data_IF_563362054884
#
_entry.id   IF_563362054884
#
_cell.length_a   1.000
_cell.length_b   1.000
_cell.length_c   1.000
_cell.angle_alpha   90.00
_cell.angle_beta   90.00
_cell.angle_gamma   90.00
#
_symmetry.space_group_name_H-M   'P 1'
#
loop_
_entity.id
_entity.type
_entity.pdbx_description
1 polymer ?
#
# COMPACT_ATOMS: atom_id res chain seq x y z
N UNK A 1 -24.08 -19.04 23.88
CA UNK A 1 -23.07 -18.97 25.40
C UNK A 1 -22.19 -17.89 25.48
N UNK A 2 -21.56 -17.82 26.22
CA UNK A 2 -20.21 -16.70 26.54
C UNK A 2 -19.20 -17.39 25.99
N UNK A 3 -18.88 -18.67 26.60
CA UNK A 3 -17.77 -19.59 26.03
C UNK A 3 -17.95 -21.05 25.69
N UNK A 4 -17.11 -21.51 24.67
CA UNK A 4 -17.58 -23.33 24.14
C UNK A 4 -16.48 -23.75 24.30
N UNK A 5 -15.90 -24.97 23.94
CA UNK A 5 -14.82 -25.74 24.05
C UNK A 5 -15.26 -26.95 23.28
N UNK A 6 -13.84 -27.00 22.21
CA UNK A 6 -14.19 -28.62 21.28
C UNK A 6 -12.81 -28.73 20.97
N UNK A 7 -12.89 -29.92 21.29
CA UNK A 7 -12.08 -31.01 21.57
C UNK A 7 -12.04 -32.06 19.91
N UNK A 8 -10.71 -31.80 19.66
CA UNK A 8 -10.18 -32.91 18.26
C UNK A 8 -9.07 -33.82 18.79
N UNK A 9 -9.30 -34.95 18.53
CA UNK A 9 -8.63 -36.30 18.90
C UNK A 9 -7.49 -36.38 18.03
N UNK A 10 -6.73 -37.61 17.89
CA UNK A 10 -5.32 -38.01 17.19
C UNK A 10 -4.87 -37.22 16.42
N UNK A 11 -4.36 -35.95 16.92
CA UNK A 11 -3.26 -35.19 16.29
C UNK A 11 -2.19 -35.47 16.75
N UNK A 12 -0.86 -35.78 16.30
CA UNK A 12 0.66 -36.23 16.55
C UNK A 12 1.37 -35.60 17.15
N UNK A 13 1.44 -34.11 16.31
CA UNK A 13 1.93 -33.11 16.73
C UNK A 13 1.36 -31.65 17.10
N UNK A 14 1.88 -31.33 17.55
CA UNK A 14 1.12 -29.46 17.84
C UNK A 14 0.83 -28.92 16.41
N UNK A 15 -0.27 -28.54 16.23
CA UNK A 15 -0.70 -27.84 15.27
C UNK A 15 -1.08 -26.43 15.14
N UNK A 16 -0.60 -25.94 13.73
CA UNK A 16 -0.90 -24.66 13.84
C UNK A 16 -1.94 -24.24 13.45
N UNK A 17 -3.50 -23.98 13.93
CA UNK A 17 -4.62 -23.16 13.81
C UNK A 17 -5.01 -22.46 12.66
N UNK A 18 -5.30 -22.39 11.27
CA UNK A 18 -6.20 -21.66 10.38
C UNK A 18 -7.64 -21.12 10.64
N UNK A 19 -7.96 -20.23 11.70
CA UNK A 19 -8.85 -19.59 12.28
C UNK A 19 -9.82 -18.82 11.82
N UNK A 20 -10.90 -19.03 11.52
CA UNK A 20 -11.70 -17.80 11.03
C UNK A 20 -11.91 -17.42 9.49
N UNK A 21 -11.53 -18.66 8.64
CA UNK A 21 -10.90 -19.16 7.42
C UNK A 21 -12.72 -18.53 6.72
N UNK A 22 -11.80 -17.63 5.44
CA UNK A 22 -12.97 -16.86 4.62
C UNK A 22 -13.32 -15.43 5.18
N UNK A 23 -13.39 -15.33 6.77
CA UNK A 23 -14.03 -14.20 7.27
C UNK A 23 -15.18 -14.65 7.48
N UNK A 24 -15.55 -16.03 8.36
CA UNK A 24 -16.47 -16.75 8.56
C UNK A 24 -17.26 -15.51 9.68
N UNK A 25 -16.90 -14.73 10.19
CA UNK A 25 -17.59 -13.84 11.20
C UNK A 25 -17.00 -12.66 11.50
N UNK A 26 -17.57 -11.64 11.60
CA UNK A 26 -17.11 -9.77 11.59
C UNK A 26 -16.56 -10.11 13.07
N UNK A 27 -15.54 -10.77 13.21
CA UNK A 27 -15.09 -10.26 14.96
C UNK A 27 -13.87 -9.90 15.47
N UNK A 28 -13.29 -9.51 15.94
CA UNK A 28 -12.09 -9.74 16.39
C UNK A 28 -11.39 -10.92 16.87
N UNK A 29 -10.65 -11.01 16.12
CA UNK A 29 -9.83 -12.75 17.47
C UNK A 29 -8.73 -12.20 17.49
N UNK A 30 -8.66 -13.03 18.77
CA UNK A 30 -7.26 -12.87 19.78
C UNK A 30 -6.75 -14.06 20.01
N UNK A 31 -5.80 -14.41 19.58
CA UNK A 31 -4.99 -15.82 19.61
C UNK A 31 -3.87 -15.77 20.17
N UNK A 32 -3.69 -16.99 20.42
CA UNK A 32 -1.84 -17.50 21.13
C UNK A 32 -1.02 -17.85 19.90
N UNK A 33 -1.51 -17.20 18.69
CA UNK A 33 -0.31 -17.47 17.60
C UNK A 33 1.11 -16.85 17.95
N UNK A 34 1.77 -17.72 17.66
CA UNK A 34 3.84 -17.05 17.65
C UNK A 34 3.95 -16.43 16.34
N UNK A 35 4.90 -15.78 16.27
CA UNK A 35 5.46 -15.17 15.07
C UNK A 35 5.58 -16.56 14.03
N UNK A 36 6.82 -16.88 14.43
CA UNK A 36 6.70 -18.63 14.00
C UNK A 36 5.56 -19.36 13.49
N UNK A 37 4.18 -19.42 13.90
CA UNK A 37 2.88 -19.88 13.57
C UNK A 37 2.47 -18.77 12.92
N UNK A 38 2.57 -17.54 12.55
CA UNK A 38 2.10 -16.37 11.68
C UNK A 38 2.96 -16.80 10.16
N UNK A 39 4.57 -16.64 10.57
CA UNK A 39 5.35 -16.97 9.47
C UNK A 39 4.72 -18.53 8.66
N UNK A 40 4.65 -19.69 9.27
CA UNK A 40 4.05 -20.91 8.99
C UNK A 40 2.72 -20.59 8.12
N UNK A 41 1.94 -20.01 8.66
CA UNK A 41 0.36 -19.98 7.81
C UNK A 41 0.82 -18.84 6.94
N UNK A 42 1.43 -17.93 6.87
CA UNK A 42 2.04 -17.16 5.67
C UNK A 42 2.47 -17.52 4.42
N UNK A 43 3.00 -18.84 4.53
CA UNK A 43 4.04 -19.87 3.55
C UNK A 43 2.96 -21.18 3.20
N UNK A 44 2.50 -21.43 4.00
CA UNK A 44 1.69 -23.44 4.06
C UNK A 44 0.43 -23.42 4.04
N UNK A 45 -0.40 -22.17 4.76
CA UNK A 45 -2.03 -22.14 4.75
C UNK A 45 -2.62 -22.62 3.35
N UNK A 46 -3.41 -23.33 3.32
CA UNK A 46 -4.02 -23.38 2.15
C UNK A 46 -5.68 -23.24 1.48
N UNK A 47 -5.49 -21.56 2.50
CA UNK A 47 -6.76 -20.81 2.00
C UNK A 47 -6.40 -19.32 1.89
N UNK A 48 -6.10 -18.68 0.73
CA UNK A 48 -5.77 -17.41 0.57
C UNK A 48 -5.86 -16.81 1.62
N UNK A 49 -6.85 -16.27 1.78
CA UNK A 49 -7.51 -14.97 3.27
C UNK A 49 -6.22 -15.12 4.33
N UNK A 50 -6.66 -16.30 5.07
CA UNK A 50 -5.51 -16.70 6.28
C UNK A 50 -4.23 -16.40 5.47
N UNK A 51 -3.93 -17.08 4.52
CA UNK A 51 -2.15 -16.64 4.20
C UNK A 51 -2.06 -15.21 4.39
N UNK A 52 -2.86 -14.42 3.87
CA UNK A 52 -2.74 -13.11 3.42
C UNK A 52 -2.98 -12.16 5.05
N UNK A 53 -3.64 -12.81 5.75
CA UNK A 53 -4.19 -12.25 7.38
C UNK A 53 -3.01 -12.20 8.24
N UNK A 54 -2.29 -13.56 8.13
CA UNK A 54 -0.93 -13.84 8.76
C UNK A 54 0.14 -13.16 8.46
N UNK A 55 0.01 -12.33 7.11
CA UNK A 55 1.28 -11.56 6.87
C UNK A 55 0.50 -9.88 7.13
N UNK A 56 -0.70 -9.86 7.12
CA UNK A 56 -0.81 -8.79 7.62
C UNK A 56 -1.09 -8.42 9.35
N UNK A 57 -1.07 -9.53 9.84
CA UNK A 57 -0.56 -9.37 11.65
C UNK A 57 0.95 -9.06 11.92
N UNK A 58 1.62 -9.86 11.05
CA UNK A 58 2.63 -10.09 10.80
C UNK A 58 3.45 -8.05 10.55
N UNK A 59 3.30 -7.98 9.40
CA UNK A 59 3.58 -6.61 9.24
C UNK A 59 3.10 -5.51 9.94
N UNK A 60 1.51 -5.55 10.67
CA UNK A 60 0.93 -4.75 11.89
C UNK A 60 1.63 -4.65 13.20
N UNK A 61 2.27 -5.82 13.92
CA UNK A 61 2.90 -5.74 14.81
C UNK A 61 4.31 -5.81 14.93
N UNK A 62 4.84 -6.02 13.71
CA UNK A 62 6.79 -5.24 13.47
C UNK A 62 6.09 -3.46 13.38
N UNK A 63 5.47 -3.38 12.57
CA UNK A 63 5.55 -1.65 12.07
C UNK A 63 5.12 -0.68 13.89
N UNK A 64 4.13 -1.83 14.27
CA UNK A 64 3.88 -1.05 15.82
C UNK A 64 4.76 -1.68 16.79
N UNK A 65 5.71 -2.24 16.74
CA UNK A 65 6.63 -2.45 17.66
C UNK A 65 7.92 -1.14 16.68
N UNK A 66 8.04 -0.76 15.70
CA UNK A 66 8.77 0.00 14.92
C UNK A 66 8.69 1.79 15.19
N UNK A 67 7.38 2.12 15.72
CA UNK A 67 6.83 2.75 16.09
C UNK A 67 7.03 3.22 17.67
N UNK A 68 7.15 2.10 18.34
CA UNK A 68 7.66 2.44 19.44
C UNK A 68 8.94 2.75 19.91
N UNK A 69 10.14 2.00 18.69
CA UNK A 69 11.39 2.48 18.88
C UNK A 69 11.45 3.89 18.38
N UNK A 70 11.07 4.10 16.86
CA UNK A 70 11.02 5.73 16.84
C UNK A 70 10.48 6.84 17.84
N UNK A 71 9.57 6.33 18.96
CA UNK A 71 8.99 7.36 19.81
C UNK A 71 10.14 7.36 21.09
N UNK A 72 10.61 6.13 21.40
CA UNK A 72 12.06 6.13 22.21
C UNK A 72 13.37 7.07 21.49
N UNK A 73 13.32 7.01 20.01
CA UNK A 73 14.91 7.91 19.71
C UNK A 73 15.14 6.58 19.71
N UNK A 74 14.86 5.03 19.20
CA UNK A 74 15.97 3.97 18.85
C UNK A 74 15.85 4.26 17.37
N UNK A 75 17.04 3.11 16.84
CA UNK A 75 17.41 3.40 15.35
C UNK A 75 16.55 2.01 14.83
N UNK A 76 15.62 2.65 13.90
CA UNK A 76 14.92 1.25 13.35
C UNK A 76 15.53 0.45 12.08
N UNK A 77 14.95 -0.33 12.85
CA UNK A 77 15.68 -1.97 11.85
C UNK A 77 14.63 -2.57 11.47
N UNK A 78 14.73 -2.84 10.29
CA UNK A 78 13.80 -3.94 9.92
C UNK A 78 14.05 -5.74 9.72
N UNK A 79 13.10 -6.56 10.23
CA UNK A 79 13.41 -7.76 10.79
C UNK A 79 13.89 -8.17 8.94
N UNK A 80 14.70 -8.46 9.20
CA UNK A 80 15.39 -9.36 7.43
C UNK A 80 14.32 -10.64 7.43
N UNK A 81 13.50 -11.47 7.77
CA UNK A 81 12.77 -12.21 7.78
C UNK A 81 11.39 -11.63 7.26
N UNK A 82 10.97 -10.94 7.67
CA UNK A 82 9.70 -9.57 6.81
C UNK A 82 10.66 -9.29 5.13
N UNK A 83 11.72 -9.33 5.24
CA UNK A 83 12.58 -8.84 3.84
C UNK A 83 12.74 -10.03 3.18
N UNK A 84 12.55 -10.96 3.83
CA UNK A 84 13.00 -12.75 2.54
C UNK A 84 11.08 -13.10 2.93
N UNK A 85 10.08 -12.86 3.73
CA UNK A 85 8.95 -12.64 3.09
C UNK A 85 8.76 -12.15 1.78
N UNK A 86 8.44 -11.03 2.19
CA UNK A 86 8.44 -10.16 1.16
C UNK A 86 9.21 -10.57 -0.57
N UNK A 87 10.44 -10.92 -0.48
CA UNK A 87 10.82 -11.77 -1.84
C UNK A 87 10.61 -12.99 -1.75
N UNK A 88 10.40 -13.87 -0.61
CA UNK A 88 9.84 -15.08 -1.25
C UNK A 88 7.81 -14.66 -1.94
N UNK A 89 7.26 -14.14 -1.53
CA UNK A 89 6.56 -13.75 -2.17
C UNK A 89 6.73 -12.96 -4.18
N UNK A 90 7.52 -12.19 -3.88
CA UNK A 90 7.96 -11.66 -5.49
C UNK A 90 8.55 -12.47 -6.04
N UNK A 91 9.53 -13.43 -5.78
CA UNK A 91 10.15 -14.90 -6.38
C UNK A 91 9.03 -15.62 -6.95
N UNK A 92 7.63 -15.88 -5.86
CA UNK A 92 7.20 -17.14 -6.32
C UNK A 92 5.78 -17.00 -7.73
N UNK A 93 6.60 -17.69 -8.64
CA UNK A 93 5.53 -17.65 -9.75
C UNK A 93 4.41 -18.77 -9.87
N UNK A 94 4.22 -19.22 -8.74
CA UNK A 94 2.93 -20.19 -8.33
C UNK A 94 1.71 -19.25 -7.95
N UNK A 95 1.75 -18.39 -7.29
CA UNK A 95 1.01 -17.44 -6.83
C UNK A 95 0.23 -16.78 -7.96
N UNK A 96 -1.16 -16.23 -7.51
CA UNK A 96 -2.08 -15.57 -7.99
C UNK A 96 -1.62 -14.09 -7.71
N UNK A 97 -1.72 -13.33 -8.99
CA UNK A 97 -1.16 -11.84 -8.86
C UNK A 97 -1.80 -10.72 -8.25
N UNK A 98 -3.20 -11.64 -7.50
CA UNK A 98 -3.98 -10.75 -7.06
C UNK A 98 -3.88 -10.77 -5.70
N UNK A 99 -3.68 -11.92 -5.27
CA UNK A 99 -2.84 -12.55 -3.92
C UNK A 99 -1.47 -11.72 -3.68
N UNK A 100 -0.56 -12.15 -4.60
CA UNK A 100 0.45 -11.29 -4.57
C UNK A 100 0.60 -9.65 -4.40
N UNK A 101 -0.39 -9.02 -4.71
CA UNK A 101 -0.48 -7.12 -4.88
C UNK A 101 -1.07 -7.43 -3.30
N UNK A 102 -2.01 -8.37 -3.13
CA UNK A 102 -2.48 -7.97 -1.29
C UNK A 102 -1.93 -8.34 -0.39
N UNK A 103 -0.70 -8.86 -0.14
CA UNK A 103 0.03 -9.78 0.33
C UNK A 103 1.61 -8.44 0.46
N UNK A 104 1.48 -7.99 -0.47
CA UNK A 104 2.77 -6.52 -0.86
C UNK A 104 2.23 -5.58 0.02
N UNK A 105 0.98 -5.69 0.04
CA UNK A 105 0.33 -4.31 0.85
C UNK A 105 0.92 -3.95 2.02
N UNK A 106 1.28 -2.66 2.46
CA UNK A 106 1.77 -2.35 3.86
C UNK A 106 0.35 -2.38 4.34
N UNK A 107 0.22 -2.63 5.83
CA UNK A 107 -0.99 -1.73 6.64
C UNK A 107 -1.23 -0.29 6.43
N UNK A 108 -2.52 0.13 6.23
CA UNK A 108 -2.48 1.46 6.33
C UNK A 108 -2.35 1.57 7.88
N UNK A 109 -2.06 3.52 7.34
CA UNK A 109 -1.92 4.34 9.00
C UNK A 109 -2.25 4.26 10.12
N UNK A 110 -3.96 4.18 9.45
CA UNK A 110 -5.36 4.48 10.39
C UNK A 110 -5.18 2.75 11.31
N UNK A 111 -4.89 1.41 10.87
CA UNK A 111 -4.62 0.41 11.28
C UNK A 111 -3.87 0.33 12.27
N UNK A 112 -2.88 1.21 12.22
CA UNK A 112 -2.12 1.04 13.24
C UNK A 112 -2.30 1.70 14.30
N UNK A 113 -2.47 2.99 14.19
CA UNK A 113 -2.94 4.01 14.95
C UNK A 113 -4.51 3.50 16.26
N UNK A 114 -4.87 2.56 15.22
CA UNK A 114 -5.79 1.81 15.76
C UNK A 114 -5.76 0.74 17.00
N UNK A 115 -4.43 -0.02 17.12
CA UNK A 115 -4.19 -0.54 17.92
C UNK A 115 -3.17 0.75 19.31
N UNK A 116 -3.09 1.63 19.14
CA UNK A 116 -2.54 2.38 20.41
C UNK A 116 -3.39 2.98 20.86
N UNK A 117 -2.65 2.97 21.95
CA UNK A 117 -3.83 3.94 22.83
C UNK A 117 -4.12 5.36 23.15
N UNK A 118 -3.07 6.11 22.09
CA UNK A 118 -2.71 7.57 22.03
C UNK A 118 -2.06 7.59 20.69
N UNK A 119 -2.77 7.96 19.68
CA UNK A 119 -2.56 8.00 18.30
C UNK A 119 -1.39 9.01 18.42
N UNK A 120 -0.34 8.69 17.29
CA UNK A 120 0.64 9.46 16.87
C UNK A 120 0.83 9.55 15.31
N UNK A 121 0.52 10.30 14.56
CA UNK A 121 0.60 10.07 13.12
C UNK A 121 1.53 9.98 12.83
N UNK A 122 2.42 11.43 13.33
CA UNK A 122 3.85 11.46 12.84
C UNK A 122 4.78 10.96 12.73
N UNK A 123 4.85 9.33 14.17
CA UNK A 123 5.50 8.21 14.32
C UNK A 123 5.03 7.36 13.55
N UNK A 124 3.93 7.05 13.16
CA UNK A 124 3.11 6.25 12.17
C UNK A 124 3.75 6.28 10.73
N UNK A 125 3.30 7.32 10.27
CA UNK A 125 3.83 8.16 9.01
C UNK A 125 5.61 8.18 8.79
N UNK A 126 6.50 8.23 9.68
CA UNK A 126 7.58 8.07 9.82
C UNK A 126 8.47 6.40 9.45
N UNK A 127 7.61 5.90 10.73
CA UNK A 127 7.81 4.45 10.24
C UNK A 127 7.53 3.34 9.19
N UNK A 128 6.21 3.73 8.28
CA UNK A 128 6.00 3.44 7.36
C UNK A 128 6.50 3.85 6.17
N UNK A 129 7.11 5.00 5.99
CA UNK A 129 7.73 5.56 5.28
C UNK A 129 9.08 5.00 5.05
N UNK A 130 9.92 4.60 6.35
CA UNK A 130 10.90 3.82 6.73
C UNK A 130 10.52 2.12 6.02
N UNK A 131 9.55 1.98 6.56
CA UNK A 131 9.77 0.43 6.29
C UNK A 131 9.67 0.44 4.38
N UNK A 132 8.81 0.93 3.78
CA UNK A 132 8.51 1.23 2.39
C UNK A 132 9.73 1.28 1.87
N UNK A 133 10.57 2.41 2.18
CA UNK A 133 11.99 2.59 1.87
C UNK A 133 12.85 1.57 1.74
N UNK A 134 12.93 0.88 3.18
CA UNK A 134 13.52 -0.25 3.27
C UNK A 134 13.69 -1.67 2.16
N UNK A 135 12.22 -1.82 2.24
CA UNK A 135 11.83 -2.91 1.28
C UNK A 135 12.01 -2.49 -0.27
N UNK A 136 12.15 -1.46 -0.57
CA UNK A 136 12.40 -0.93 -2.11
C UNK A 136 13.69 -1.00 -2.29
N UNK A 137 14.53 -0.99 -1.40
CA UNK A 137 15.77 -0.65 -1.15
C UNK A 137 16.25 -2.01 -1.58
N UNK A 138 16.52 -2.93 -0.43
CA UNK A 138 16.62 -4.26 -0.57
C UNK A 138 16.49 -5.28 -1.40
N UNK A 139 15.28 -5.10 -1.97
CA UNK A 139 14.34 -5.75 -3.08
C UNK A 139 14.30 -5.02 -4.49
N UNK A 140 15.07 -3.83 -4.67
CA UNK A 140 14.91 -2.85 -5.70
C UNK A 140 14.77 -3.93 -7.51
N UNK A 141 15.51 -4.98 -7.37
CA UNK A 141 16.23 -6.01 -8.66
C UNK A 141 14.57 -6.81 -8.44
N UNK A 142 14.14 -7.55 -7.82
CA UNK A 142 13.35 -7.86 -7.39
C UNK A 142 11.57 -6.86 -7.96
N UNK A 143 11.74 -6.23 -7.43
CA UNK A 143 10.40 -5.14 -7.81
C UNK A 143 10.38 -4.38 -9.41
N UNK A 144 11.73 -4.11 -9.72
CA UNK A 144 12.10 -4.03 -11.34
C UNK A 144 11.48 -5.13 -12.22
N UNK A 145 12.09 -6.31 -11.67
CA UNK A 145 11.58 -8.00 -12.52
C UNK A 145 10.30 -7.81 -12.39
N UNK A 146 9.41 -7.31 -11.41
CA UNK A 146 8.27 -7.81 -11.19
C UNK A 146 7.58 -6.39 -12.04
N UNK A 147 7.80 -5.64 -12.29
CA UNK A 147 7.26 -4.44 -13.20
C UNK A 147 7.49 -5.01 -14.86
N UNK A 148 8.53 -5.18 -15.28
CA UNK A 148 9.06 -6.44 -16.52
C UNK A 148 8.19 -7.01 -16.95
N UNK A 149 8.17 -7.83 -15.61
CA UNK A 149 7.11 -8.94 -15.96
C UNK A 149 5.51 -9.00 -16.19
N UNK A 150 5.17 -7.54 -15.22
CA UNK A 150 3.83 -7.46 -15.61
C UNK A 150 3.56 -6.10 -16.52
N UNK A 151 4.23 -5.83 -17.31
CA UNK A 151 4.28 -4.68 -18.05
C UNK A 151 3.28 -5.39 -19.60
N UNK A 152 2.47 -5.06 -20.15
CA UNK A 152 1.98 -5.72 -21.66
C UNK A 152 1.50 -4.24 -22.49
N UNK A 153 1.79 -4.30 -23.74
CA UNK A 153 1.60 -3.42 -24.67
C UNK A 153 0.10 -4.13 -25.12
N UNK A 154 -0.38 -5.24 -25.13
CA UNK A 154 -1.87 -5.91 -25.31
C UNK A 154 -2.92 -4.29 -25.23
N UNK A 155 -4.07 -4.97 -25.77
CA UNK A 155 -4.81 -3.74 -25.70
C UNK A 155 -5.74 -4.13 -24.64
N UNK A 156 -6.07 -3.04 -23.54
CA UNK A 156 -6.75 -3.12 -22.63
C UNK A 156 -7.99 -4.01 -22.94
N UNK A 157 -8.10 -4.87 -21.71
CA UNK A 157 -9.33 -5.62 -21.47
C UNK A 157 -9.68 -5.64 -19.92
N UNK A 158 -10.91 -5.84 -19.64
CA UNK A 158 -11.49 -6.14 -18.42
C UNK A 158 -11.50 -7.02 -17.95
N UNK A 159 -10.59 -7.51 -17.59
CA UNK A 159 -10.53 -9.30 -17.19
C UNK A 159 -9.86 -9.28 -15.85
N UNK A 160 -10.18 -10.46 -14.88
CA UNK A 160 -9.28 -10.53 -14.18
C UNK A 160 -8.09 -10.99 -14.28
N UNK A 161 -7.46 -11.58 -14.64
CA UNK A 161 -5.81 -11.84 -15.09
C UNK A 161 -5.23 -10.30 -15.40
N UNK A 162 -6.02 -9.51 -16.52
CA UNK A 162 -5.45 -8.34 -16.77
C UNK A 162 -5.42 -7.48 -15.40
N UNK A 163 -6.73 -7.81 -14.86
CA UNK A 163 -6.21 -6.76 -13.74
C UNK A 163 -5.54 -6.96 -12.67
N UNK A 164 -5.13 -8.33 -12.15
CA UNK A 164 -4.32 -8.91 -10.97
C UNK A 164 -2.94 -8.51 -11.45
N UNK A 165 -2.34 -8.29 -13.00
CA UNK A 165 -1.57 -8.15 -13.04
C UNK A 165 -0.75 -6.68 -13.13
N UNK A 166 -1.93 -5.55 -13.47
CA UNK A 166 -1.66 -4.29 -13.21
C UNK A 166 -1.73 -4.00 -11.80
N UNK A 167 -2.52 -5.03 -11.30
CA UNK A 167 -2.29 -4.46 -9.35
C UNK A 167 -0.91 -5.00 -8.77
N UNK A 168 -0.28 -6.28 -9.03
CA UNK A 168 0.87 -6.46 -8.89
C UNK A 168 1.86 -5.08 -9.47
N UNK A 169 1.90 -4.99 -10.58
CA UNK A 169 3.07 -3.91 -11.50
C UNK A 169 2.76 -2.67 -10.79
N UNK A 170 1.56 -2.10 -10.28
CA UNK A 170 1.19 -0.73 -9.25
C UNK A 170 1.81 -0.83 -8.21
N UNK A 171 1.61 -2.01 -7.45
CA UNK A 171 2.28 -2.13 -5.84
C UNK A 171 3.88 -2.22 -6.35
N UNK A 172 4.29 -2.36 -7.12
CA UNK A 172 6.25 -2.37 -7.29
C UNK A 172 6.77 -1.23 -7.86
N UNK A 173 5.75 -0.51 -8.41
CA UNK A 173 6.02 1.18 -9.08
C UNK A 173 6.03 1.90 -7.92
N UNK A 174 4.73 1.62 -6.84
CA UNK A 174 4.79 2.32 -6.07
C UNK A 174 6.24 2.21 -4.73
N UNK A 175 6.53 1.05 -4.69
CA UNK A 175 8.01 1.05 -4.00
C UNK A 175 8.80 1.59 -4.62
N UNK A 176 8.79 1.03 -6.01
CA UNK A 176 9.95 1.74 -6.23
C UNK A 176 10.22 3.48 -6.17
N UNK A 177 9.18 3.91 -6.72
CA UNK A 177 9.13 5.50 -6.56
C UNK A 177 9.43 5.93 -5.55
N UNK A 178 9.32 5.33 -4.44
CA UNK A 178 9.52 5.34 -3.05
C UNK A 178 10.95 6.15 -2.56
N UNK A 179 12.22 6.58 -3.74
CA UNK A 179 13.03 6.84 -4.05
C UNK A 179 12.96 7.79 -5.15
N UNK A 180 14.72 9.20 -4.75
CA UNK A 180 14.45 10.13 -5.52
C UNK A 180 15.64 9.16 -6.59
N UNK A 181 15.48 8.80 -7.41
CA UNK A 181 16.75 8.04 -8.36
C UNK A 181 16.09 8.31 -10.19
N UNK A 182 16.25 8.78 -10.53
CA UNK A 182 16.51 9.18 -11.68
C UNK A 182 16.50 7.75 -12.52
N UNK A 183 16.45 7.04 -12.67
CA UNK A 183 15.96 5.83 -13.74
C UNK A 183 14.98 5.41 -13.44
N UNK A 184 14.44 5.28 -11.62
CA UNK A 184 13.39 4.86 -11.30
C UNK A 184 12.20 6.14 -11.91
N UNK A 185 12.63 7.66 -11.75
CA UNK A 185 11.79 8.76 -12.14
C UNK A 185 11.47 8.52 -13.81
N UNK A 186 12.67 8.30 -14.53
CA UNK A 186 12.56 7.81 -15.77
C UNK A 186 11.54 6.54 -16.06
N UNK A 187 11.81 5.82 -15.89
CA UNK A 187 10.83 4.35 -15.57
C UNK A 187 8.85 4.83 -15.37
N UNK A 188 8.92 5.43 -14.13
CA UNK A 188 7.67 5.99 -13.85
C UNK A 188 6.63 7.16 -14.94
N UNK A 189 7.71 7.84 -15.21
CA UNK A 189 7.36 8.64 -16.77
C UNK A 189 7.02 8.06 -17.80
N UNK A 190 7.82 7.11 -18.21
CA UNK A 190 7.16 5.92 -18.98
C UNK A 190 6.32 5.43 -19.33
N UNK A 191 5.94 4.39 -17.78
CA UNK A 191 4.59 4.20 -17.57
C UNK A 191 3.49 5.15 -17.32
N UNK A 192 3.40 6.73 -16.74
CA UNK A 192 2.81 7.41 -16.99
C UNK A 192 2.20 7.89 -18.56
N UNK A 193 3.61 8.12 -19.21
CA UNK A 193 3.22 8.81 -20.98
C UNK A 193 2.58 7.57 -21.48
N UNK A 194 3.07 5.99 -21.79
CA UNK A 194 2.13 5.25 -22.37
C UNK A 194 1.07 4.91 -22.18
N UNK A 195 0.71 4.62 -20.84
CA UNK A 195 -0.66 4.26 -19.99
C UNK A 195 -1.63 4.15 -21.12
N UNK A 196 -1.94 3.30 -21.45
CA UNK A 196 -3.42 3.06 -22.26
C UNK A 196 -4.56 3.32 -21.52
N UNK A 197 -4.81 2.98 -20.26
CA UNK A 197 -6.03 3.23 -19.38
C UNK A 197 -5.25 3.66 -18.29
N UNK A 198 -6.80 4.46 -17.80
CA UNK A 198 -6.60 4.94 -16.44
C UNK A 198 -5.89 4.59 -15.25
N UNK A 199 -6.28 3.30 -14.96
CA UNK A 199 -5.85 2.52 -13.75
C UNK A 199 -4.11 2.60 -13.44
N UNK A 200 -3.27 2.53 -14.80
CA UNK A 200 -2.01 2.77 -15.05
C UNK A 200 -1.50 4.29 -14.94
N UNK A 201 -2.00 5.14 -15.63
CA UNK A 201 -1.79 6.58 -15.79
C UNK A 201 -1.80 7.30 -14.45
N UNK A 202 -2.64 7.01 -13.30
CA UNK A 202 -2.92 7.26 -12.19
C UNK A 202 -2.22 6.13 -10.76
N UNK A 203 -1.87 5.24 -11.60
CA UNK A 203 -0.88 4.69 -10.37
C UNK A 203 0.81 5.15 -10.44
N UNK A 204 1.31 5.59 -11.67
CA UNK A 204 2.35 6.17 -12.01
C UNK A 204 2.49 7.51 -11.74
N UNK A 205 1.33 8.58 -11.78
CA UNK A 205 1.02 9.56 -11.52
C UNK A 205 1.44 9.63 -9.69
N UNK A 206 0.69 9.15 -9.11
CA UNK A 206 0.58 8.94 -7.52
C UNK A 206 1.97 8.64 -7.34
N UNK A 207 2.88 7.93 -7.50
CA UNK A 207 3.92 7.50 -7.50
C UNK A 207 4.91 8.61 -8.16
N UNK A 208 4.77 9.15 -8.90
CA UNK A 208 5.47 10.17 -9.41
C UNK A 208 5.33 11.74 -8.48
N UNK A 209 4.35 12.02 -7.65
CA UNK A 209 3.56 12.82 -6.76
C UNK A 209 4.48 12.91 -5.18
N UNK A 210 4.88 11.64 -5.36
CA UNK A 210 5.65 11.52 -3.67
C UNK A 210 7.25 12.25 -3.60
N UNK A 211 7.61 12.27 -4.77
CA UNK A 211 8.90 13.39 -5.25
C UNK A 211 8.75 14.57 -5.36
N UNK A 212 9.21 15.39 -4.36
CA UNK A 212 9.24 17.05 -4.78
C UNK A 212 9.96 17.65 -5.99
N UNK A 213 9.59 18.08 -7.19
CA UNK A 213 10.49 18.84 -7.97
C UNK A 213 9.81 19.18 -9.09
N UNK A 214 10.46 19.80 -9.99
CA UNK A 214 9.99 20.12 -11.51
C UNK A 214 9.10 19.26 -12.04
N UNK A 215 9.70 17.37 -12.22
CA UNK A 215 8.93 16.68 -13.17
C UNK A 215 7.53 16.40 -12.11
N UNK A 216 7.05 16.38 -11.09
CA UNK A 216 6.27 16.36 -10.36
C UNK A 216 4.50 17.65 -10.66
N UNK A 217 5.69 18.60 -10.94
CA UNK A 217 4.60 19.87 -10.72
C UNK A 217 4.22 19.38 -12.55
N UNK A 218 5.56 19.16 -13.61
CA UNK A 218 5.12 18.75 -14.95
C UNK A 218 3.82 17.92 -14.79
N UNK A 219 3.41 16.94 -14.18
CA UNK A 219 2.48 15.58 -14.95
C UNK A 219 1.92 15.88 -14.06
N UNK A 220 1.62 16.58 -12.71
CA UNK A 220 0.52 17.12 -12.36
C UNK A 220 -0.57 18.12 -13.50
N UNK A 221 0.17 19.13 -13.90
CA UNK A 221 -0.67 20.32 -14.67
C UNK A 221 -0.67 19.21 -16.23
N UNK A 222 -0.26 18.64 -17.10
CA UNK A 222 -0.42 17.08 -17.88
C UNK A 222 -1.16 17.15 -17.77
N UNK A 223 -1.34 16.18 -16.66
CA UNK A 223 -2.83 15.11 -16.12
C UNK A 223 -4.07 16.36 -16.16
N UNK A 224 -3.34 16.91 -15.33
CA UNK A 224 -5.15 18.23 -15.37
C UNK A 224 -5.48 18.86 -16.38
N UNK A 225 -4.30 19.32 -17.43
CA UNK A 225 -4.88 19.86 -18.75
C UNK A 225 -5.79 18.69 -19.27
N UNK A 226 -5.43 17.86 -19.20
CA UNK A 226 -5.65 16.34 -20.48
C UNK A 226 -6.89 16.14 -19.79
N UNK A 227 -7.32 16.04 -18.61
CA UNK A 227 -8.45 15.75 -17.81
C UNK A 227 -9.70 16.51 -17.35
N UNK A 228 -9.35 18.10 -17.79
CA UNK A 228 -9.91 18.94 -16.33
C UNK A 228 -11.60 18.83 -17.26
N UNK A 229 -11.89 18.38 -18.24
CA UNK A 229 -13.05 18.39 -18.33
C UNK A 229 -13.79 16.90 -18.02
N UNK A 230 -13.62 16.11 -17.15
CA UNK A 230 -13.68 15.07 -16.79
C UNK A 230 -14.10 15.24 -15.18
N UNK A 231 -15.16 15.73 -14.80
CA UNK A 231 -14.45 16.07 -12.84
C UNK A 231 -14.90 14.98 -12.29
N UNK A 232 -14.93 13.85 -12.13
CA UNK A 232 -14.78 12.47 -11.78
C UNK A 232 -12.80 12.59 -11.65
N UNK A 233 -12.53 12.92 -13.06
CA UNK A 233 -10.94 12.31 -12.52
C UNK A 233 -10.42 13.99 -11.92
N UNK A 234 -10.47 14.95 -12.30
CA UNK A 234 -10.26 16.09 -11.40
C UNK A 234 -10.38 15.55 -9.85
N UNK A 235 -11.57 15.59 -9.70
CA UNK A 235 -11.43 15.06 -8.27
C UNK A 235 -10.66 13.58 -7.64
N UNK A 236 -10.07 12.96 -8.17
CA UNK A 236 -8.76 12.38 -7.86
C UNK A 236 -7.86 12.95 -7.88
N UNK A 237 -7.42 13.60 -8.85
CA UNK A 237 -6.00 14.66 -9.27
C UNK A 237 -6.10 15.62 -7.82
N UNK A 238 -7.24 16.00 -7.42
CA UNK A 238 -7.14 17.33 -6.11
C UNK A 238 -7.03 15.93 -5.05
N UNK A 239 -7.89 14.71 -5.06
CA UNK A 239 -7.41 13.23 -3.90
C UNK A 239 -5.56 13.46 -3.64
N UNK A 240 -5.24 13.05 -5.10
CA UNK A 240 -3.50 12.61 -4.93
C UNK A 240 -2.86 13.90 -3.98
N UNK A 241 -3.01 14.92 -4.91
CA UNK A 241 -2.48 16.37 -4.08
C UNK A 241 -2.31 16.24 -3.06
N UNK A 242 -3.74 16.26 -2.46
CA UNK A 242 -3.98 16.21 -0.79
C UNK A 242 -3.72 14.96 0.16
N UNK A 243 -3.32 14.10 -0.46
CA UNK A 243 -2.80 12.67 0.02
C UNK A 243 -1.20 12.95 -0.34
N UNK A 244 -0.31 13.37 -0.93
CA UNK A 244 0.61 13.53 -1.37
C UNK A 244 1.83 13.89 0.12
N UNK A 245 2.55 12.91 0.20
CA UNK A 245 3.95 13.46 0.78
C UNK A 245 5.10 14.03 0.85
N UNK A 246 4.72 15.28 0.15
CA UNK A 246 5.67 16.77 -0.29
C UNK A 246 6.13 17.51 0.58
N UNK A 247 7.14 17.55 1.31
CA UNK A 247 7.19 18.78 2.36
C UNK A 247 6.25 20.09 2.28
N UNK A 248 5.74 20.65 3.30
CA UNK A 248 4.31 21.71 3.60
C UNK A 248 3.43 21.44 2.08
N UNK A 249 3.05 20.25 2.08
CA UNK A 249 1.73 19.86 1.35
C UNK A 249 0.37 20.47 1.92
N UNK A 250 0.35 20.62 2.83
CA UNK A 250 -0.70 21.74 2.95
C UNK A 250 -0.68 23.15 2.72
N UNK A 251 0.68 23.70 2.22
CA UNK A 251 0.42 24.82 1.55
C UNK A 251 0.09 24.48 -0.09
N UNK A 252 0.07 23.36 -0.38
CA UNK A 252 -0.22 23.19 -1.99
C UNK A 252 -1.59 22.80 -1.86
N UNK A 253 -2.34 22.14 -0.66
CA UNK A 253 -3.74 22.60 -0.76
C UNK A 253 -4.67 23.77 -0.65
N UNK A 254 -3.74 24.53 0.57
CA UNK A 254 -4.18 25.63 0.70
C UNK A 254 -3.86 26.50 -0.92
N UNK A 255 -3.36 26.16 -1.94
CA UNK A 255 -3.77 26.67 -3.14
C UNK A 255 -4.50 26.09 -3.96
N UNK A 256 -4.87 24.88 -4.18
CA UNK A 256 -5.90 24.35 -4.47
C UNK A 256 -7.25 24.45 -4.42
N UNK A 257 -7.71 25.17 -3.10
CA UNK A 257 -8.90 26.00 -2.66
C UNK A 257 -9.23 26.86 -3.54
N UNK A 258 -8.22 27.35 -4.28
CA UNK A 258 -8.14 28.59 -4.72
C UNK A 258 -7.94 28.08 -6.26
N UNK A 259 -8.58 26.95 -6.83
CA UNK A 259 -8.18 26.58 -8.13
C UNK A 259 -9.51 26.55 -8.72
N UNK A 260 -9.64 27.23 -10.26
CA UNK A 260 -10.63 27.11 -10.72
C UNK A 260 -11.48 25.90 -11.37
N UNK A 261 -11.08 24.60 -10.90
CA UNK A 261 -11.49 23.46 -10.61
C UNK A 261 -12.58 23.40 -9.46
N UNK A 262 -11.79 24.08 -8.56
CA UNK A 262 -12.38 23.86 -7.08
C UNK A 262 -13.82 24.15 -7.21
N UNK A 263 -14.55 23.81 -6.16
CA UNK A 263 -16.05 24.80 -5.59
C UNK A 263 -16.50 24.20 -4.39
N UNK A 264 -16.84 25.06 -3.39
CA UNK A 264 -16.78 24.70 -2.07
C UNK A 264 -18.66 24.18 -2.08
N UNK A 265 -19.36 24.02 -3.11
CA UNK A 265 -21.00 24.30 -3.07
C UNK A 265 -20.77 22.46 -3.97
N UNK A 266 -19.80 21.94 -4.30
CA UNK A 266 -19.63 20.51 -4.59
C UNK A 266 -19.32 19.66 -3.45
N UNK A 267 -20.29 18.49 -3.18
CA UNK A 267 -19.63 17.75 -2.19
C UNK A 267 -18.41 16.88 -2.37
N UNK A 268 -18.13 16.52 -3.66
CA UNK A 268 -17.31 15.45 -4.23
C UNK A 268 -16.05 16.17 -3.86
N UNK A 269 -15.97 17.22 -4.39
CA UNK A 269 -14.37 19.00 -4.35
C UNK A 269 -14.41 18.78 -3.33
N UNK A 270 -15.16 18.77 -2.17
CA UNK A 270 -14.91 19.17 -0.77
C UNK A 270 -13.88 17.61 -0.05
N UNK A 271 -15.01 16.72 -0.54
CA UNK A 271 -14.65 15.43 -0.16
C UNK A 271 -13.08 14.89 -0.68
N UNK A 272 -13.26 15.20 -1.88
CA UNK A 272 -11.73 14.99 -2.19
C UNK A 272 -10.21 15.54 -1.84
N UNK A 273 -10.72 17.10 -1.59
CA UNK A 273 -9.70 17.96 -0.84
C UNK A 273 -9.73 17.85 0.69
N UNK A 274 -10.73 18.42 1.14
CA UNK A 274 -10.77 19.06 2.69
C UNK A 274 -11.11 17.62 3.14
N UNK A 275 -11.45 16.83 3.26
CA UNK A 275 -11.98 15.81 3.77
C UNK A 275 -10.78 15.09 4.21
N UNK A 276 -9.84 14.85 2.55
CA UNK A 276 -8.59 13.90 2.79
C UNK A 276 -7.92 14.35 3.31
N UNK A 277 -7.34 15.57 3.76
CA UNK A 277 -6.35 16.39 4.31
C UNK A 277 -6.57 16.07 5.80
N UNK A 278 -7.88 15.84 6.35
CA UNK A 278 -8.40 16.04 7.67
C UNK A 278 -7.73 14.75 8.15
N UNK A 279 -7.88 13.62 7.33
CA UNK A 279 -7.62 12.62 7.51
C UNK A 279 -6.52 12.08 7.59
N UNK A 280 -5.42 12.93 6.81
CA UNK A 280 -4.05 12.83 6.95
C UNK A 280 -3.53 13.26 8.20
N UNK A 281 -4.33 14.57 8.97
CA UNK A 281 -3.91 15.43 9.74
C UNK A 281 -4.57 14.60 11.34
N UNK A 282 -4.97 13.72 11.41
CA UNK A 282 -6.06 13.39 12.23
C UNK A 282 -5.42 11.68 12.96
#
# INVERSE_FOLDING_TARGET
QNEEEFVFSDIPERPVPSILRGYSAPVSLDSDHTDDDLYFLLANDSEEFNRWEAGQVLARKLMFSLVSDFQQNKPLVLDMQFIRGFKSILCDSSLDKQFMAKALTLPEEGEIMDMMKVADPDAVYAVRTFVRKQLASELKEEFLNTVKNNTSSEQYEFDHPNKARRALKNIALGYLGSFEDAEITELLLHEYRTATNMTDELEALVALDQNPGKIRDEVLADFYNKWQHDYLVVNKWFRFQAMSNVPKNVENVRKLLNHPAFDFRDPNKVGSLISTILWVLL
#
